data_IF_999866331376
#
_entry.id   IF_999866331376
#
_cell.length_a   1.000
_cell.length_b   1.000
_cell.length_c   1.000
_cell.angle_alpha   90.00
_cell.angle_beta   90.00
_cell.angle_gamma   90.00
#
_symmetry.space_group_name_H-M   'P 1'
#
loop_
_entity.id
_entity.type
_entity.pdbx_description
1 polymer ?
#
# COMPACT_ATOMS: atom_id res chain seq x y z
N UNK A 1 1.62 -21.43 -22.58
CA UNK A 1 2.63 -20.23 -22.99
C UNK A 1 2.31 -19.96 -21.64
N UNK A 2 3.42 -19.50 -20.97
CA UNK A 2 3.81 -18.80 -19.46
C UNK A 2 3.64 -17.28 -19.90
N UNK A 3 2.26 -16.60 -19.96
CA UNK A 3 1.87 -15.08 -20.60
C UNK A 3 2.86 -14.09 -19.91
N UNK A 4 3.71 -14.33 -18.77
CA UNK A 4 4.20 -13.37 -18.13
C UNK A 4 6.19 -13.20 -18.56
N UNK A 5 6.07 -14.36 -19.35
CA UNK A 5 7.53 -14.50 -19.79
C UNK A 5 7.17 -14.04 -21.39
N UNK A 6 6.26 -13.39 -21.90
CA UNK A 6 5.63 -13.85 -23.13
C UNK A 6 6.37 -11.98 -23.75
N UNK A 7 7.16 -12.00 -25.05
CA UNK A 7 7.53 -10.65 -25.20
C UNK A 7 6.23 -10.12 -25.84
N UNK A 8 4.52 -10.55 -26.34
CA UNK A 8 3.23 -10.09 -26.78
C UNK A 8 2.81 -9.21 -25.16
N UNK A 9 3.56 -9.66 -24.02
CA UNK A 9 2.71 -8.81 -23.13
C UNK A 9 4.02 -7.75 -22.83
N UNK A 10 5.31 -7.50 -23.32
CA UNK A 10 6.01 -6.28 -23.03
C UNK A 10 5.93 -5.42 -24.11
N UNK A 11 5.65 -6.18 -25.54
CA UNK A 11 5.07 -5.14 -26.83
C UNK A 11 3.99 -4.63 -26.20
N UNK A 12 2.50 -5.34 -25.67
CA UNK A 12 1.49 -4.31 -24.93
C UNK A 12 1.98 -3.46 -24.03
N UNK A 13 2.46 -3.58 -23.00
CA UNK A 13 2.47 -2.28 -21.99
C UNK A 13 3.52 -1.85 -22.42
N UNK A 14 4.38 -1.37 -23.64
CA UNK A 14 5.19 -0.19 -24.01
C UNK A 14 4.48 0.44 -24.64
N UNK A 15 3.50 -0.02 -25.54
CA UNK A 15 2.57 0.61 -26.52
C UNK A 15 1.14 1.23 -25.48
N UNK A 16 0.95 0.48 -24.22
CA UNK A 16 -0.72 1.11 -23.44
C UNK A 16 -0.52 1.82 -23.14
N UNK A 17 0.64 3.17 -22.40
CA UNK A 17 0.44 4.48 -22.00
C UNK A 17 1.98 5.20 -22.25
N UNK A 18 1.92 6.42 -22.59
CA UNK A 18 2.57 7.02 -22.62
C UNK A 18 3.34 7.56 -20.99
N UNK A 19 2.96 7.13 -19.96
CA UNK A 19 3.42 7.81 -18.87
C UNK A 19 4.12 6.08 -18.63
N UNK A 20 5.24 6.27 -17.41
CA UNK A 20 5.83 4.68 -17.15
C UNK A 20 4.56 4.55 -15.83
N UNK A 21 4.14 4.86 -15.06
CA UNK A 21 2.88 4.66 -14.27
C UNK A 21 1.68 3.89 -15.32
N UNK A 22 1.60 4.49 -15.90
CA UNK A 22 0.36 4.09 -16.57
C UNK A 22 0.76 2.79 -17.56
N UNK A 23 1.96 2.63 -17.85
CA UNK A 23 2.43 1.15 -18.79
C UNK A 23 2.48 -0.21 -17.44
N UNK A 24 2.67 0.36 -16.01
CA UNK A 24 3.37 -0.58 -14.98
C UNK A 24 1.13 -1.17 -14.60
N UNK A 25 0.54 0.12 -14.56
CA UNK A 25 -1.01 -0.14 -14.11
C UNK A 25 -1.88 -0.80 -15.32
N UNK A 26 -1.05 -0.70 -16.66
CA UNK A 26 -1.99 -1.45 -17.68
C UNK A 26 -1.70 -2.81 -17.65
N UNK A 27 -1.21 -3.29 -17.23
CA UNK A 27 -0.32 -4.75 -16.65
C UNK A 27 -1.53 -5.46 -16.17
N UNK A 28 -2.26 -4.78 -15.35
CA UNK A 28 -3.48 -5.64 -14.88
C UNK A 28 -4.78 -5.33 -15.88
N UNK A 29 -4.64 -4.56 -16.46
CA UNK A 29 -5.80 -4.42 -17.63
C UNK A 29 -5.85 -5.06 -19.05
N UNK A 30 -4.63 -5.48 -18.81
CA UNK A 30 -4.16 -6.17 -20.00
C UNK A 30 -4.83 -7.82 -19.86
N UNK A 31 -3.94 -8.15 -18.63
CA UNK A 31 -4.15 -9.43 -17.65
C UNK A 31 -5.68 -9.54 -17.84
N UNK A 32 -6.58 -8.99 -17.30
CA UNK A 32 -7.90 -9.49 -17.30
C UNK A 32 -8.67 -9.23 -18.50
N UNK A 33 -8.20 -8.28 -19.54
CA UNK A 33 -8.70 -8.45 -21.03
C UNK A 33 -8.53 -10.04 -21.11
N UNK A 34 -7.27 -10.40 -21.38
CA UNK A 34 -6.91 -11.71 -21.63
C UNK A 34 -7.31 -13.08 -21.31
N UNK A 35 -7.70 -12.38 -19.76
CA UNK A 35 -8.03 -13.74 -19.20
C UNK A 35 -9.84 -14.20 -19.24
N UNK A 36 -10.54 -12.57 -19.70
CA UNK A 36 -11.48 -12.77 -20.04
C UNK A 36 -11.87 -13.24 -21.49
N UNK A 37 -10.76 -13.33 -22.31
CA UNK A 37 -11.41 -13.78 -23.93
C UNK A 37 -11.63 -14.75 -23.80
N UNK A 38 -12.52 -15.27 -24.84
CA UNK A 38 -13.22 -16.68 -24.61
C UNK A 38 -11.90 -17.60 -25.85
N UNK A 39 -11.75 -18.77 -25.37
CA UNK A 39 -11.43 -19.48 -26.57
C UNK A 39 -9.42 -19.72 -26.45
N UNK A 40 -9.40 -18.98 -24.80
CA UNK A 40 -7.98 -18.64 -24.38
C UNK A 40 -7.73 -19.95 -23.50
N UNK A 41 -6.65 -20.94 -23.88
CA UNK A 41 -6.15 -21.97 -22.67
C UNK A 41 -5.05 -21.03 -22.09
N UNK A 42 -5.71 -20.53 -21.04
CA UNK A 42 -4.34 -20.17 -20.11
C UNK A 42 -3.56 -20.94 -19.23
N UNK A 43 -2.93 -21.09 -19.70
CA UNK A 43 -2.13 -22.03 -18.35
C UNK A 43 -0.87 -20.88 -17.78
N UNK A 44 -1.19 -20.62 -16.10
CA UNK A 44 -0.38 -19.76 -15.22
C UNK A 44 0.50 -21.00 -14.50
N UNK A 45 2.14 -21.08 -15.07
CA UNK A 45 2.94 -22.03 -14.37
C UNK A 45 2.41 -21.70 -12.84
N UNK A 46 2.45 -22.90 -12.06
CA UNK A 46 2.32 -22.25 -10.39
C UNK A 46 3.86 -22.30 -10.12
N UNK A 47 4.74 -22.86 -10.35
CA UNK A 47 5.99 -22.55 -10.46
C UNK A 47 7.09 -22.26 -11.32
N UNK A 48 6.88 -20.69 -11.81
CA UNK A 48 7.43 -19.88 -12.94
C UNK A 48 8.70 -20.07 -11.96
N UNK A 49 10.30 -20.00 -12.86
CA UNK A 49 11.29 -19.20 -12.76
C UNK A 49 11.19 -17.55 -12.77
N UNK A 50 11.99 -17.20 -12.26
CA UNK A 50 12.09 -15.49 -11.31
C UNK A 50 11.50 -14.62 -13.72
N UNK A 51 10.39 -14.08 -13.20
CA UNK A 51 9.55 -13.56 -14.29
C UNK A 51 10.94 -12.33 -15.10
N UNK A 52 12.37 -12.79 -15.27
CA UNK A 52 13.52 -11.92 -15.35
C UNK A 52 12.99 -11.02 -16.23
N UNK A 53 12.39 -11.18 -17.57
CA UNK A 53 12.47 -10.08 -18.44
C UNK A 53 10.94 -8.81 -18.40
N UNK A 54 10.55 -9.49 -17.09
CA UNK A 54 8.57 -8.60 -17.02
C UNK A 54 9.12 -7.79 -15.61
N UNK A 55 9.98 -8.23 -14.95
CA UNK A 55 10.68 -8.18 -13.84
C UNK A 55 11.92 -6.42 -13.95
N UNK A 56 12.66 -7.06 -15.13
CA UNK A 56 13.16 -5.89 -15.61
C UNK A 56 12.65 -5.04 -16.56
N UNK A 57 11.53 -4.86 -16.98
CA UNK A 57 10.74 -4.10 -17.93
C UNK A 57 9.98 -3.02 -16.63
N UNK A 58 9.19 -4.11 -15.54
CA UNK A 58 8.61 -2.75 -14.58
C UNK A 58 9.67 -2.32 -14.16
N UNK A 59 10.72 -2.56 -13.51
CA UNK A 59 12.28 -1.83 -12.82
C UNK A 59 12.35 -0.33 -14.03
N UNK A 60 12.38 -1.09 -15.20
CA UNK A 60 12.66 0.40 -15.81
C UNK A 60 11.80 1.30 -16.11
N UNK A 61 10.61 1.08 -15.61
CA UNK A 61 9.63 1.73 -15.43
C UNK A 61 9.36 2.64 -14.24
N UNK A 62 9.68 1.49 -13.11
CA UNK A 62 9.62 2.00 -11.45
C UNK A 62 10.75 3.03 -11.48
N UNK A 63 11.96 2.86 -12.00
CA UNK A 63 13.04 3.83 -11.82
C UNK A 63 12.27 5.20 -12.86
N UNK A 64 11.76 5.00 -13.67
CA UNK A 64 11.15 5.95 -14.32
C UNK A 64 10.20 6.58 -13.80
N UNK A 65 9.74 6.21 -12.62
CA UNK A 65 8.61 6.86 -11.92
C UNK A 65 9.41 7.42 -10.54
N UNK A 66 10.31 7.58 -10.56
CA UNK A 66 11.64 7.73 -9.25
C UNK A 66 11.03 7.56 -7.91
N UNK A 67 10.85 5.81 -8.41
CA UNK A 67 10.30 5.02 -7.31
C UNK A 67 11.72 4.85 -6.02
N UNK A 68 11.71 4.84 -4.90
CA UNK A 68 12.86 4.80 -4.05
C UNK A 68 13.98 3.16 -4.17
N UNK A 69 12.69 2.15 -4.45
CA UNK A 69 13.41 0.78 -4.50
C UNK A 69 12.96 0.31 -5.77
N UNK A 70 13.12 0.76 -7.13
CA UNK A 70 12.61 0.37 -8.51
C UNK A 70 12.46 -1.43 -8.59
N UNK A 71 13.96 -1.86 -8.35
CA UNK A 71 13.57 -3.13 -8.54
C UNK A 71 12.58 -4.22 -7.46
N UNK A 72 12.46 -3.74 -6.14
CA UNK A 72 11.84 -4.14 -5.43
C UNK A 72 10.30 -3.85 -5.39
N UNK A 73 10.16 -2.87 -5.91
CA UNK A 73 8.70 -2.55 -6.68
C UNK A 73 8.11 -2.91 -7.59
N UNK A 74 9.08 -3.46 -8.83
CA UNK A 74 8.96 -3.95 -9.69
C UNK A 74 8.58 -5.64 -9.68
N UNK A 75 9.42 -6.34 -8.80
CA UNK A 75 9.20 -7.65 -8.41
C UNK A 75 7.57 -8.01 -7.56
N UNK A 76 7.61 -6.79 -6.73
CA UNK A 76 6.03 -6.92 -5.47
C UNK A 76 4.96 -6.54 -7.09
N UNK A 77 4.88 -5.74 -7.88
CA UNK A 77 4.03 -5.84 -8.85
C UNK A 77 3.86 -6.96 -9.72
N UNK A 78 4.59 -7.57 -10.27
CA UNK A 78 5.03 -8.75 -11.07
C UNK A 78 4.19 -10.14 -10.31
N UNK A 79 4.41 -10.07 -9.07
CA UNK A 79 3.80 -11.25 -7.76
C UNK A 79 2.05 -10.87 -7.80
N UNK A 80 1.84 -9.33 -7.64
CA UNK A 80 0.18 -8.98 -7.52
C UNK A 80 0.16 -9.43 -8.63
N UNK A 81 0.23 -8.79 -9.76
CA UNK A 81 -0.17 -9.29 -11.09
C UNK A 81 -0.71 -10.90 -11.63
N UNK A 82 0.57 -11.26 -10.87
CA UNK A 82 0.10 -13.08 -11.07
C UNK A 82 -0.67 -13.57 -10.12
N UNK A 83 -0.35 -13.42 -8.78
CA UNK A 83 -1.92 -13.45 -7.43
C UNK A 83 -3.24 -13.60 -8.16
N UNK A 84 -2.81 -12.09 -8.46
CA UNK A 84 -4.29 -11.66 -9.21
C UNK A 84 -5.20 -12.29 -10.26
N UNK A 85 -4.37 -12.83 -11.21
CA UNK A 85 -4.48 -13.33 -12.17
C UNK A 85 -4.71 -14.89 -11.69
N UNK A 86 -3.85 -15.82 -11.02
CA UNK A 86 -4.33 -17.00 -10.64
C UNK A 86 -5.53 -17.23 -9.27
N UNK A 87 -6.01 -16.18 -8.91
CA UNK A 87 -6.93 -16.11 -8.43
C UNK A 87 -8.07 -15.69 -9.06
N UNK A 88 -8.50 -15.02 -10.15
CA UNK A 88 -9.38 -14.81 -11.32
C UNK A 88 -9.38 -16.34 -11.94
N UNK A 89 -8.57 -16.65 -12.38
CA UNK A 89 -8.61 -18.28 -12.87
C UNK A 89 -9.30 -19.00 -12.02
N UNK A 90 -9.02 -19.15 -10.59
CA UNK A 90 -9.47 -20.14 -9.84
C UNK A 90 -11.20 -19.74 -9.47
N UNK A 91 -11.32 -18.28 -9.55
CA UNK A 91 -12.91 -17.81 -8.93
C UNK A 91 -13.38 -16.80 -10.13
N UNK A 92 -13.58 -16.72 -10.79
CA UNK A 92 -14.34 -15.90 -12.03
C UNK A 92 -14.96 -15.02 -11.89
N UNK A 93 -14.88 -14.01 -12.23
CA UNK A 93 -15.77 -12.50 -12.03
C UNK A 93 -15.22 -11.68 -10.37
N UNK A 94 -13.91 -12.88 -9.84
CA UNK A 94 -13.74 -11.65 -8.98
C UNK A 94 -13.11 -10.83 -8.23
N UNK A 95 -13.16 -9.87 -9.55
CA UNK A 95 -12.61 -8.22 -10.43
C UNK A 95 -10.94 -8.46 -9.35
N UNK A 96 -10.24 -9.71 -9.04
CA UNK A 96 -8.90 -9.52 -8.61
C UNK A 96 -7.80 -8.76 -9.04
N UNK A 97 -7.60 -8.82 -10.23
CA UNK A 97 -7.07 -7.80 -11.21
C UNK A 97 -6.95 -6.65 -11.03
N UNK A 98 -8.60 -6.25 -10.99
CA UNK A 98 -9.14 -4.72 -10.41
C UNK A 98 -8.66 -4.26 -9.59
N UNK A 99 -8.81 -5.00 -8.33
CA UNK A 99 -8.19 -4.68 -6.72
C UNK A 99 -6.66 -4.43 -6.84
N UNK A 100 -6.01 -5.50 -7.40
CA UNK A 100 -4.50 -5.71 -7.49
C UNK A 100 -3.75 -4.36 -8.23
N UNK A 101 -4.82 -3.97 -9.43
CA UNK A 101 -4.66 -2.44 -9.68
C UNK A 101 -4.30 -1.39 -9.02
N UNK A 102 -5.48 -1.03 -8.41
CA UNK A 102 -5.14 0.11 -7.36
C UNK A 102 -4.45 -0.29 -6.04
N UNK A 103 -3.93 -1.37 -5.91
CA UNK A 103 -2.93 -1.44 -4.73
C UNK A 103 -1.55 -1.35 -5.02
N UNK A 104 -1.40 -1.61 -6.77
CA UNK A 104 -0.22 -1.31 -7.26
C UNK A 104 0.32 0.70 -7.64
N UNK A 105 -1.12 0.88 -7.86
CA UNK A 105 -0.82 2.21 -8.05
C UNK A 105 -1.13 3.13 -6.22
N UNK A 106 -1.56 2.28 -5.54
CA UNK A 106 -0.56 3.08 -3.82
C UNK A 106 0.48 2.74 -3.95
N UNK A 107 1.10 1.45 -4.01
CA UNK A 107 2.59 1.21 -3.75
C UNK A 107 3.27 1.80 -4.96
N UNK A 108 2.91 2.65 -5.82
CA UNK A 108 3.41 3.14 -6.64
C UNK A 108 3.22 4.88 -5.74
N UNK A 109 2.37 4.99 -5.45
CA UNK A 109 2.38 6.20 -4.77
C UNK A 109 3.15 6.93 -3.32
N UNK A 110 2.90 5.51 -2.65
CA UNK A 110 4.35 5.51 -1.78
C UNK A 110 5.72 5.27 -1.68
N UNK A 111 5.97 4.78 -2.71
CA UNK A 111 7.56 4.89 -2.96
C UNK A 111 7.85 6.14 -3.78
N UNK A 112 7.18 6.59 -4.56
CA UNK A 112 7.17 8.52 -5.23
C UNK A 112 7.06 9.10 -4.77
N UNK A 113 6.46 8.91 -3.65
CA UNK A 113 6.27 10.63 -2.52
C UNK A 113 7.16 10.66 -1.64
N UNK A 114 8.39 10.74 -2.25
CA UNK A 114 9.37 11.39 -1.42
C UNK A 114 9.36 12.15 -1.03
N UNK A 115 8.82 12.59 0.59
CA UNK A 115 8.81 13.85 1.21
C UNK A 115 8.20 15.04 1.08
N UNK A 116 7.01 14.85 -0.02
CA UNK A 116 5.95 16.08 -0.16
C UNK A 116 4.89 16.49 0.59
N UNK A 117 4.69 15.62 2.13
CA UNK A 117 4.21 16.16 2.50
C UNK A 117 4.89 16.67 4.04
N UNK A 118 6.38 16.82 3.87
CA UNK A 118 7.39 18.18 5.11
C UNK A 118 7.44 19.01 4.52
N UNK A 119 7.15 19.19 3.35
CA UNK A 119 6.45 20.93 2.76
C UNK A 119 5.28 21.36 2.28
N UNK A 120 4.57 21.34 3.16
CA UNK A 120 3.34 22.25 3.10
C UNK A 120 3.16 22.99 4.38
N UNK A 121 4.22 23.07 5.89
CA UNK A 121 4.20 23.75 6.19
C UNK A 121 5.14 25.18 6.35
N UNK A 122 4.40 26.04 5.98
CA UNK A 122 4.89 27.33 5.73
C UNK A 122 4.37 27.99 4.65
N UNK A 123 2.72 28.52 4.48
CA UNK A 123 2.70 29.97 3.66
C UNK A 123 1.35 30.44 4.43
N UNK A 124 0.91 30.04 5.77
CA UNK A 124 0.35 31.28 6.54
C UNK A 124 0.47 32.36 6.99
N UNK A 125 0.03 33.46 5.38
CA UNK A 125 0.51 34.59 5.76
C UNK A 125 0.47 35.30 7.36
N UNK A 126 1.36 36.22 7.79
CA UNK A 126 1.30 36.66 9.09
C UNK A 126 -0.14 37.68 8.61
N UNK A 127 -1.20 37.37 9.73
CA UNK A 127 -1.68 38.66 9.92
C UNK A 127 -1.04 39.75 11.07
N UNK A 128 -0.78 40.95 9.93
CA UNK A 128 -0.18 41.96 11.06
C UNK A 128 -1.05 42.68 12.14
N UNK A 129 -0.81 42.73 13.53
CA UNK A 129 -1.47 43.16 14.51
C UNK A 129 -1.82 44.49 13.76
N UNK A 130 -3.28 44.91 14.86
CA UNK A 130 -3.83 46.25 14.93
C UNK A 130 -4.43 46.65 16.26
N UNK A 131 -3.42 47.01 16.89
CA UNK A 131 -3.43 47.38 18.36
C UNK A 131 -4.36 48.36 18.37
N UNK A 132 -5.72 48.11 19.16
CA UNK A 132 -6.13 50.31 19.06
C UNK A 132 -6.74 49.78 20.22
N UNK A 133 -5.80 50.67 21.61
CA UNK A 133 -6.43 51.76 22.35
C UNK A 133 -7.85 51.12 23.16
N UNK A 134 -7.63 50.58 24.40
CA UNK A 134 -8.34 51.30 25.91
C UNK A 134 -8.29 52.74 25.49
N UNK A 135 -9.65 53.01 25.97
CA UNK A 135 -10.33 53.85 26.66
C UNK A 135 -11.73 53.92 27.73
N UNK A 136 -11.87 54.23 28.94
CA UNK A 136 -12.74 54.28 29.64
C UNK A 136 -13.80 55.22 29.73
N UNK A 137 -14.82 54.66 30.13
CA UNK A 137 -16.06 55.72 31.35
C UNK A 137 -17.49 56.02 30.58
N UNK A 138 -18.71 55.31 31.25
CA UNK A 138 -19.39 56.09 32.21
C UNK A 138 -20.05 56.98 31.55
N UNK A 139 -21.46 56.51 31.04
CA UNK A 139 -23.16 57.18 31.08
C UNK A 139 -24.27 56.12 32.00
N UNK A 140 -24.55 57.32 32.53
CA UNK A 140 -25.58 56.59 33.55
C UNK A 140 -26.77 56.34 32.99
N UNK A 141 -27.72 55.41 33.97
CA UNK A 141 -29.23 54.87 34.02
C UNK A 141 -30.22 55.33 33.31
N UNK A 142 -30.91 54.34 32.50
CA UNK A 142 -31.88 53.85 33.02
C UNK A 142 -32.90 52.88 32.12
N UNK A 143 -33.63 52.42 33.01
CA UNK A 143 -34.53 50.97 32.88
C UNK A 143 -34.99 50.56 30.56
N UNK A 144 -34.80 50.05 30.40
CA UNK A 144 -36.21 49.46 30.07
C UNK A 144 -36.06 47.71 29.44
N UNK A 145 -37.22 46.79 29.41
CA UNK A 145 -36.79 45.59 29.14
C UNK A 145 -37.74 45.61 27.31
N UNK A 146 -36.62 44.65 26.91
CA UNK A 146 -37.44 44.00 25.32
C UNK A 146 -36.58 42.81 25.36
N UNK A 147 -36.88 41.80 25.32
CA UNK A 147 -36.22 40.64 24.71
C UNK A 147 -36.81 40.64 22.97
N UNK A 148 -35.81 40.04 21.66
CA UNK A 148 -36.08 39.45 21.54
C UNK A 148 -35.24 38.13 20.85
N UNK A 149 -35.88 37.01 20.44
CA UNK A 149 -35.12 35.76 19.77
C UNK A 149 -34.22 35.75 18.80
N UNK A 150 -33.84 34.78 18.73
CA UNK A 150 -33.23 34.63 17.18
C UNK A 150 -31.82 34.94 17.48
N UNK A 151 -31.07 33.57 17.71
CA UNK A 151 -30.07 32.99 17.14
C UNK A 151 -29.69 31.62 17.65
N UNK A 152 -30.04 30.21 17.52
CA UNK A 152 -29.05 29.48 17.49
C UNK A 152 -27.99 29.29 16.96
N UNK A 153 -26.82 30.09 17.60
CA UNK A 153 -25.15 29.89 17.41
C UNK A 153 -25.40 28.07 17.19
N UNK A 154 -25.19 27.67 15.95
CA UNK A 154 -24.84 25.87 15.41
C UNK A 154 -23.75 26.04 15.44
N UNK A 155 -22.80 26.29 16.18
CA UNK A 155 -21.28 25.72 16.37
C UNK A 155 -21.61 24.21 16.22
N UNK A 156 -21.06 23.81 14.74
CA UNK A 156 -20.65 21.89 14.58
C UNK A 156 -19.20 22.38 15.66
N UNK A 157 -18.97 21.96 16.74
CA UNK A 157 -18.60 21.08 17.92
C UNK A 157 -17.96 20.14 16.58
N UNK A 158 -17.43 19.25 15.68
CA UNK A 158 -16.66 18.85 15.11
C UNK A 158 -15.25 18.58 16.08
N UNK A 159 -15.74 17.92 16.97
CA UNK A 159 -14.78 17.30 17.79
C UNK A 159 -14.81 15.81 16.52
N UNK A 160 -13.10 16.48 16.06
CA UNK A 160 -12.37 15.18 15.62
C UNK A 160 -12.41 14.62 16.81
N UNK A 161 -12.88 13.63 17.13
CA UNK A 161 -12.00 12.31 18.23
C UNK A 161 -11.09 12.13 17.08
N UNK A 162 -10.09 12.29 17.09
CA UNK A 162 -8.85 11.32 15.81
C UNK A 162 -8.68 9.92 16.83
N UNK A 163 -9.66 8.89 16.48
CA UNK A 163 -9.84 7.67 16.29
C UNK A 163 -9.20 7.72 15.42
N UNK A 164 -7.33 7.17 15.74
CA UNK A 164 -6.54 6.92 15.28
C UNK A 164 -7.00 5.61 14.61
N UNK A 165 -7.00 5.53 13.03
CA UNK A 165 -7.85 4.43 12.51
C UNK A 165 -6.88 2.97 13.10
N UNK A 166 -7.66 2.55 13.76
CA UNK A 166 -6.78 0.90 14.19
C UNK A 166 -6.20 0.33 12.78
N UNK A 167 -5.16 0.25 12.34
CA UNK A 167 -4.84 -0.42 10.99
C UNK A 167 -5.50 -1.92 11.30
N UNK A 168 -6.64 -2.05 10.65
CA UNK A 168 -7.72 -2.71 10.25
C UNK A 168 -6.63 -4.43 10.78
N UNK A 169 -7.18 -5.01 11.64
CA UNK A 169 -6.98 -5.85 12.02
C UNK A 169 -7.83 -7.10 11.63
N UNK A 170 -7.77 -7.17 9.63
CA UNK A 170 -8.64 -8.28 9.59
C UNK A 170 -8.40 -9.78 10.44
N UNK A 171 -9.73 -10.14 10.77
CA UNK A 171 -9.35 -11.42 11.23
C UNK A 171 -9.27 -12.32 10.05
N UNK A 172 -7.97 -13.22 10.42
CA UNK A 172 -7.96 -14.02 9.75
C UNK A 172 -9.01 -15.09 9.55
N UNK A 173 -9.99 -15.52 8.90
CA UNK A 173 -11.33 -15.93 9.19
C UNK A 173 -10.99 -16.79 7.35
N UNK A 174 -10.40 -17.87 7.68
CA UNK A 174 -10.64 -18.85 6.14
C UNK A 174 -10.61 -18.37 4.82
N UNK A 175 -9.54 -19.35 4.13
CA UNK A 175 -9.17 -20.25 3.20
C UNK A 175 -9.69 -19.33 2.02
N UNK A 176 -9.25 -18.09 1.36
CA UNK A 176 -9.72 -17.22 0.33
C UNK A 176 -8.55 -16.31 0.27
N UNK A 177 -7.11 -17.09 -0.04
CA UNK A 177 -5.84 -16.35 -0.64
C UNK A 177 -6.03 -15.44 -1.51
N UNK A 178 -5.79 -14.44 -0.93
CA UNK A 178 -5.65 -13.24 -2.36
C UNK A 178 -4.78 -11.80 -2.72
N UNK A 179 -4.77 -11.77 -3.84
CA UNK A 179 -3.83 -10.60 -3.73
C UNK A 179 -3.92 -9.60 -2.69
N UNK A 180 -4.29 -9.11 -2.13
CA UNK A 180 -4.60 -8.45 -0.50
C UNK A 180 -3.66 -8.81 0.32
N UNK A 181 -3.64 -10.46 0.17
CA UNK A 181 -2.65 -10.88 1.31
C UNK A 181 -1.19 -11.24 0.95
N UNK A 182 -0.78 -10.91 -0.39
CA UNK A 182 0.38 -10.62 -0.82
C UNK A 182 0.73 -9.01 -0.29
N UNK A 183 0.14 -8.19 -0.42
CA UNK A 183 0.00 -6.80 -0.06
C UNK A 183 0.36 -6.59 1.15
N UNK A 184 -0.39 -7.60 2.30
CA UNK A 184 -0.32 -7.45 3.12
C UNK A 184 0.82 -7.93 3.97
N UNK A 185 1.59 -9.03 3.43
CA UNK A 185 2.95 -9.67 3.32
C UNK A 185 3.74 -8.79 3.20
N UNK A 186 3.49 -7.84 2.09
CA UNK A 186 4.49 -6.76 1.86
C UNK A 186 4.48 -5.68 2.87
N UNK A 187 3.76 -5.01 3.10
CA UNK A 187 3.67 -3.82 4.26
C UNK A 187 4.30 -4.63 5.21
N UNK A 188 4.00 -6.16 5.48
CA UNK A 188 4.58 -6.30 6.85
C UNK A 188 6.33 -6.38 6.71
N UNK A 189 7.12 -6.56 5.54
CA UNK A 189 8.13 -6.77 5.18
C UNK A 189 9.06 -5.22 5.30
N UNK A 190 7.97 -4.38 4.67
CA UNK A 190 8.51 -2.97 5.46
C UNK A 190 8.37 -2.31 6.57
N UNK A 191 7.32 -2.90 7.34
CA UNK A 191 7.83 -3.10 8.81
C UNK A 191 8.72 -3.36 9.45
N UNK A 192 9.04 -4.83 9.03
CA UNK A 192 10.52 -5.55 9.30
C UNK A 192 11.65 -4.55 9.14
N UNK A 193 11.74 -3.92 7.90
CA UNK A 193 12.86 -3.46 7.49
C UNK A 193 13.02 -2.13 8.67
N UNK A 194 11.91 -1.32 8.69
CA UNK A 194 12.55 -0.30 9.86
C UNK A 194 12.36 -0.44 10.79
N UNK A 195 12.13 -1.43 11.85
CA UNK A 195 12.60 -2.46 12.86
C UNK A 195 13.62 -3.13 13.42
N UNK A 196 14.10 -2.97 14.38
CA UNK A 196 14.49 -4.79 15.14
C UNK A 196 13.49 -5.71 15.43
N UNK A 197 13.63 -6.45 14.56
CA UNK A 197 13.01 -8.00 14.62
C UNK A 197 13.47 -9.13 15.25
N UNK A 198 12.95 -9.46 15.93
CA UNK A 198 12.81 -10.92 16.41
C UNK A 198 12.36 -12.16 15.61
N UNK A 199 12.88 -12.96 15.22
CA UNK A 199 11.86 -14.08 14.43
C UNK A 199 12.18 -15.78 14.87
N UNK A 200 11.05 -16.08 14.85
CA UNK A 200 10.81 -17.19 15.14
C UNK A 200 12.22 -18.60 14.90
N UNK A 201 12.66 -19.18 15.90
CA UNK A 201 13.89 -20.51 15.79
C UNK A 201 13.52 -21.32 14.47
N UNK A 202 13.86 -21.29 13.68
CA UNK A 202 14.42 -22.04 12.48
C UNK A 202 13.94 -23.51 13.27
N UNK A 203 14.61 -23.91 14.07
CA UNK A 203 14.46 -25.22 14.72
C UNK A 203 12.99 -25.61 15.16
N UNK A 204 12.16 -24.96 15.28
CA UNK A 204 10.93 -24.84 15.91
C UNK A 204 9.82 -24.91 14.62
N UNK A 205 10.35 -24.82 13.52
CA UNK A 205 9.47 -24.48 12.34
C UNK A 205 9.66 -25.69 11.61
N UNK A 206 7.99 -26.47 11.98
CA UNK A 206 8.16 -27.50 10.65
C UNK A 206 8.72 -27.89 9.35
N UNK A 207 9.48 -29.07 9.11
CA UNK A 207 10.41 -29.46 8.24
C UNK A 207 9.85 -28.93 6.73
N UNK A 208 8.52 -29.42 6.61
CA UNK A 208 7.38 -28.81 5.41
C UNK A 208 7.38 -27.56 5.08
N UNK A 209 7.80 -26.49 6.07
CA UNK A 209 7.23 -25.48 5.96
C UNK A 209 9.03 -24.05 5.95
N UNK A 210 9.72 -25.06 6.34
CA UNK A 210 10.99 -25.12 6.67
C UNK A 210 12.07 -23.92 5.64
N UNK A 211 11.40 -24.71 4.59
CA UNK A 211 12.16 -23.89 3.33
C UNK A 211 11.61 -22.42 3.01
N UNK A 212 10.70 -22.27 3.14
CA UNK A 212 9.31 -21.29 2.93
C UNK A 212 9.52 -20.56 3.93
N UNK A 213 9.63 -20.36 5.24
CA UNK A 213 10.52 -19.76 6.29
C UNK A 213 11.29 -19.02 6.00
N UNK A 214 12.59 -19.88 5.71
CA UNK A 214 14.05 -18.93 5.46
C UNK A 214 14.06 -18.71 4.51
N UNK A 215 13.32 -19.06 3.33
CA UNK A 215 13.08 -17.92 1.81
C UNK A 215 12.20 -17.11 1.67
N UNK A 216 10.92 -16.92 2.16
CA UNK A 216 10.11 -15.98 2.57
C UNK A 216 10.28 -15.22 3.61
N UNK A 217 10.06 -15.74 4.77
CA UNK A 217 10.33 -14.65 5.89
C UNK A 217 11.79 -14.07 6.17
N UNK A 218 12.59 -15.17 6.37
CA UNK A 218 14.06 -14.43 6.72
C UNK A 218 14.69 -13.69 5.89
N UNK A 219 14.69 -14.36 4.57
CA UNK A 219 15.24 -13.46 3.49
C UNK A 219 14.66 -12.77 2.87
N UNK A 220 13.43 -12.64 2.88
CA UNK A 220 12.39 -11.90 2.86
C UNK A 220 11.85 -11.61 1.20
N UNK A 221 11.88 -12.80 0.85
CA UNK A 221 11.97 -13.34 -0.72
C UNK A 221 9.84 -13.52 -0.67
N UNK A 222 9.74 -13.00 -2.27
CA UNK A 222 8.11 -13.21 -2.37
C UNK A 222 7.45 -14.32 -2.86
N UNK A 223 6.86 -15.06 -2.09
CA UNK A 223 6.26 -16.68 -2.85
C UNK A 223 5.80 -16.44 -3.85
N UNK A 224 6.38 -17.90 -4.56
CA UNK A 224 5.66 -17.74 -6.53
C UNK A 224 4.13 -18.32 -6.22
N UNK A 225 3.55 -19.03 -5.22
CA UNK A 225 2.48 -19.93 -5.17
C UNK A 225 1.83 -19.47 -3.90
N UNK A 226 0.72 -19.68 -4.00
CA UNK A 226 -0.10 -19.51 -2.91
C UNK A 226 -0.53 -19.86 -1.42
N UNK A 227 0.03 -21.50 -1.88
CA UNK A 227 0.46 -22.01 -0.25
C UNK A 227 1.31 -21.42 0.35
N UNK A 228 2.35 -21.47 -0.11
CA UNK A 228 4.03 -20.89 0.30
C UNK A 228 3.44 -19.43 0.69
N UNK A 229 2.46 -18.74 -0.28
CA UNK A 229 2.37 -17.35 0.22
C UNK A 229 1.02 -17.42 1.47
N UNK A 230 0.62 -18.32 1.63
CA UNK A 230 -0.58 -18.52 3.35
C UNK A 230 0.96 -19.01 4.19
N UNK A 231 1.24 -19.49 3.86
CA UNK A 231 2.34 -19.94 4.78
C UNK A 231 3.27 -19.15 5.65
N UNK A 232 4.22 -18.44 4.51
CA UNK A 232 4.73 -17.49 5.18
C UNK A 232 3.90 -16.28 6.06
N UNK A 233 2.75 -15.86 5.20
CA UNK A 233 2.02 -14.96 6.02
C UNK A 233 1.75 -15.73 7.23
N UNK A 234 1.54 -16.58 7.85
CA UNK A 234 1.17 -17.47 9.13
C UNK A 234 2.73 -16.82 9.67
N UNK A 235 3.69 -17.32 9.36
CA UNK A 235 4.76 -17.03 9.99
C UNK A 235 5.65 -15.80 10.02
N UNK A 236 5.08 -14.41 9.00
CA UNK A 236 5.31 -13.33 9.72
C UNK A 236 4.44 -12.42 10.81
N UNK A 237 3.61 -13.16 10.90
CA UNK A 237 2.64 -12.87 11.89
C UNK A 237 2.94 -12.73 13.50
N UNK A 238 4.17 -14.45 13.52
CA UNK A 238 4.96 -14.78 14.53
C UNK A 238 5.91 -13.72 15.02
N UNK A 239 6.52 -12.70 13.50
CA UNK A 239 7.64 -12.06 14.04
C UNK A 239 7.27 -10.77 14.87
N UNK A 240 8.44 -10.40 15.62
CA UNK A 240 7.85 -9.45 16.87
C UNK A 240 9.13 -8.92 16.22
N UNK A 241 8.50 -7.38 16.01
CA UNK A 241 9.16 -6.23 15.72
C UNK A 241 9.23 -5.05 16.56
N UNK A 242 10.55 -4.34 17.15
CA UNK A 242 10.20 -2.89 18.18
C UNK A 242 10.86 -2.15 17.00
N UNK A 243 10.06 -0.76 17.30
CA UNK A 243 10.17 0.38 16.28
C UNK A 243 10.58 1.62 17.10
N UNK A 244 12.13 2.22 16.66
CA UNK A 244 11.99 3.80 17.44
C UNK A 244 11.06 4.38 17.09
N UNK A 245 10.42 4.75 18.09
CA UNK A 245 9.34 5.93 17.79
C UNK A 245 10.01 6.85 17.43
N UNK A 246 9.22 7.57 16.52
CA UNK A 246 9.75 8.93 15.33
C UNK A 246 10.00 10.17 16.62
N UNK A 247 9.69 10.05 17.53
CA UNK A 247 10.28 11.39 18.33
C UNK A 247 11.49 11.13 19.01
N UNK A 248 12.08 9.78 18.50
CA UNK A 248 13.58 10.11 18.95
C UNK A 248 14.52 9.41 18.03
N UNK A 249 13.90 9.28 16.55
CA UNK A 249 14.74 9.24 14.62
C UNK A 249 15.56 10.32 14.78
N UNK A 250 14.96 11.71 15.01
CA UNK A 250 15.53 13.04 14.67
C UNK A 250 16.83 13.55 16.20
N UNK A 251 16.65 12.95 17.41
CA UNK A 251 17.57 13.56 18.67
C UNK A 251 18.69 12.81 18.23
N UNK A 252 19.29 13.37 18.03
CA UNK A 252 21.16 12.69 17.68
C UNK A 252 21.44 14.01 18.37
N UNK A 253 22.75 13.88 19.66
CA UNK A 253 22.85 14.41 20.40
C UNK A 253 24.70 14.80 19.54
#
# INVERSE_FOLDING_TARGET
>A
MDIFNSQWLLNMLAKSSKSPQGRILSLFDILSDWLSAPDIHVTITKNATPNEPLIAFLTEQATACGAENPNILAEHIALIARNAALQELNQPNNHSLAHAKKVADALILAQTQKDRTALKTSRAKPAVYGIAASLLVAGIATAWLIVPLHSKQHQPTLAINANKAPLVAVALNETNLSAQDAVTMYAKYEQIRNGTCQFPEALLIPDKDKAVYLENVVAGNLPSNLNDLATANSYLEKVRCNFTPMLMANSTS
#
